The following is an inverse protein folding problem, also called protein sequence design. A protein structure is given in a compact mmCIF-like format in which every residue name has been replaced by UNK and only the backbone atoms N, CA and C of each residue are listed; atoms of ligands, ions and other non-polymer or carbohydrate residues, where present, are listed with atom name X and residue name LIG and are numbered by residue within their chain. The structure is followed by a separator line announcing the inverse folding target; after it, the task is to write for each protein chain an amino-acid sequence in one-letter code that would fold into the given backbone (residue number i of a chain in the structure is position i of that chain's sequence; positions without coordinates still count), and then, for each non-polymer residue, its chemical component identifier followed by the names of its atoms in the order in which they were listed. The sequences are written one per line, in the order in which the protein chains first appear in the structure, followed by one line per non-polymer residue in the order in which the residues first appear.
data_IF_368185989715
#
_entry.id   IF_368185989715
#
_cell.length_a   1.000
_cell.length_b   1.000
_cell.length_c   1.000
_cell.angle_alpha   90.00
_cell.angle_beta   90.00
_cell.angle_gamma   90.00
#
_symmetry.space_group_name_H-M   'P 1'
#
loop_
_entity.id
_entity.type
_entity.pdbx_description
1 polymer ?
#
# COMPACT_ATOMS: atom_id res chain seq x y z
N UNK A 1 -32.18 -3.32 -19.75
CA UNK A 1 -32.24 -3.10 -19.44
C UNK A 1 -31.72 -2.60 -19.05
N UNK A 2 -31.38 -2.56 -19.10
CA UNK A 2 -30.95 -2.51 -18.88
C UNK A 2 -30.32 -2.46 -18.28
N UNK A 3 -30.34 -2.31 -18.43
CA UNK A 3 -29.58 -1.93 -18.44
C UNK A 3 -29.05 -1.72 -18.07
N UNK A 4 -28.96 -2.30 -17.85
CA UNK A 4 -28.51 -3.00 -17.39
C UNK A 4 -27.70 -2.25 -17.39
N UNK A 5 -27.38 -2.46 -18.19
CA UNK A 5 -26.02 -1.76 -18.97
C UNK A 5 -25.76 -0.61 -17.85
N UNK A 6 -26.49 0.23 -17.22
CA UNK A 6 -26.19 0.74 -15.90
C UNK A 6 -24.67 0.53 -14.80
N UNK A 7 -25.22 -1.25 -14.89
CA UNK A 7 -23.98 -1.25 -14.07
C UNK A 7 -22.56 -1.31 -14.25
N UNK A 8 -22.10 -1.64 -15.21
CA UNK A 8 -20.33 -1.34 -15.79
C UNK A 8 -20.58 0.61 -15.46
N UNK A 9 -21.09 1.57 -15.99
CA UNK A 9 -21.28 2.81 -15.39
C UNK A 9 -21.19 3.17 -13.72
N UNK A 10 -21.82 2.61 -13.51
CA UNK A 10 -21.36 2.94 -11.74
C UNK A 10 -20.71 2.17 -11.38
N UNK A 11 -19.43 1.52 -11.74
CA UNK A 11 -17.69 1.57 -11.60
C UNK A 11 -17.55 3.02 -11.59
N UNK A 12 -17.42 3.27 -12.73
CA UNK A 12 -17.07 4.43 -13.28
C UNK A 12 -17.47 5.72 -12.09
N UNK A 13 -18.76 5.88 -11.58
CA UNK A 13 -19.42 6.63 -11.40
C UNK A 13 -19.19 6.67 -9.28
N UNK A 14 -17.95 5.76 -9.43
CA UNK A 14 -17.56 5.67 -7.96
C UNK A 14 -15.99 5.90 -8.44
N UNK A 15 -15.46 6.40 -8.28
CA UNK A 15 -13.53 7.09 -8.68
C UNK A 15 -13.12 6.89 -7.18
N UNK A 16 -12.61 6.30 -6.44
CA UNK A 16 -12.37 6.02 -5.84
C UNK A 16 -12.45 4.33 -5.35
N UNK A 17 -13.16 3.87 -5.43
CA UNK A 17 -13.12 2.45 -5.39
C UNK A 17 -12.62 1.50 -6.58
N UNK A 18 -11.51 1.05 -5.69
CA UNK A 18 -10.07 0.17 -6.60
C UNK A 18 -10.66 -1.44 -6.05
N UNK A 19 -10.24 -1.96 -7.10
CA UNK A 19 -10.10 -3.56 -6.47
C UNK A 19 -9.16 -4.22 -5.66
N UNK A 20 -9.07 -4.99 -5.04
CA UNK A 20 -8.23 -5.57 -3.86
C UNK A 20 -6.96 -5.71 -4.68
N UNK A 21 -6.94 -5.97 -6.11
CA UNK A 21 -5.98 -6.33 -6.61
C UNK A 21 -4.92 -4.87 -7.29
N UNK A 22 -6.04 -3.68 -7.63
CA UNK A 22 -5.34 -2.52 -7.63
C UNK A 22 -4.78 -1.83 -6.71
N UNK A 23 -5.46 -2.10 -5.36
CA UNK A 23 -4.88 -1.77 -3.76
C UNK A 23 -3.38 -2.21 -4.04
N UNK A 24 -3.43 -3.51 -4.00
CA UNK A 24 -2.24 -4.35 -3.75
C UNK A 24 -0.77 -3.92 -4.65
N UNK A 25 -1.51 -3.15 -5.97
CA UNK A 25 -0.24 -3.41 -6.89
C UNK A 25 0.14 -1.54 -6.48
N UNK A 26 -0.99 -0.62 -6.02
CA UNK A 26 -0.47 0.82 -5.47
C UNK A 26 0.76 0.21 -4.42
N UNK A 27 0.03 -0.18 -3.37
CA UNK A 27 0.80 -0.91 -2.41
C UNK A 27 2.10 -1.48 -2.28
N UNK A 28 2.47 -2.29 -3.06
CA UNK A 28 3.51 -2.48 -3.36
C UNK A 28 4.54 -1.58 -3.97
N UNK A 29 4.03 -0.58 -4.62
CA UNK A 29 4.93 0.54 -5.40
C UNK A 29 5.30 1.42 -3.99
N UNK A 30 4.05 1.63 -2.95
CA UNK A 30 4.43 2.43 -1.96
C UNK A 30 5.55 2.05 -0.92
N UNK A 31 5.39 0.27 -0.66
CA UNK A 31 6.35 -0.18 0.10
C UNK A 31 7.85 0.04 -0.70
N UNK A 32 7.94 -0.29 -2.03
CA UNK A 32 9.06 -0.07 -2.40
C UNK A 32 9.82 1.74 -2.30
N UNK A 33 8.87 2.41 -2.29
CA UNK A 33 9.33 3.86 -1.96
C UNK A 33 8.97 3.92 -0.70
N UNK A 34 8.95 3.37 0.16
CA UNK A 34 8.73 4.12 1.88
C UNK A 34 9.82 4.67 2.55
N UNK A 35 10.78 4.18 2.18
CA UNK A 35 12.01 5.38 2.57
C UNK A 35 12.03 6.09 1.66
N UNK A 36 11.55 6.71 0.49
CA UNK A 36 11.78 8.41 0.08
C UNK A 36 10.19 8.51 -0.50
N UNK A 37 10.25 10.12 0.60
CA UNK A 37 9.05 9.50 0.83
C UNK A 37 8.87 10.97 -0.96
N UNK A 38 9.55 11.50 -1.18
CA UNK A 38 9.30 12.52 -2.08
C UNK A 38 8.82 11.29 -3.41
N UNK A 39 9.04 10.21 -3.70
CA UNK A 39 8.45 9.36 -4.66
C UNK A 39 7.24 9.21 -4.64
N UNK A 40 6.91 8.84 -2.93
CA UNK A 40 5.33 8.71 -2.72
C UNK A 40 4.14 10.01 -3.72
N UNK A 41 4.82 10.73 -3.60
CA UNK A 41 3.76 11.87 -4.45
C UNK A 41 3.29 11.52 -6.08
N UNK A 42 4.01 10.17 -6.15
CA UNK A 42 3.27 9.77 -7.58
C UNK A 42 2.29 9.08 -7.41
N UNK A 43 2.55 8.39 -6.38
CA UNK A 43 1.05 7.32 -5.72
C UNK A 43 -0.30 7.82 -5.86
N UNK A 44 -0.88 7.72 -6.74
CA UNK A 44 -2.90 7.99 -6.64
C UNK A 44 -3.68 7.74 -5.22
N UNK A 45 -2.84 6.91 -4.40
CA UNK A 45 -3.14 7.38 -2.92
C UNK A 45 -2.93 8.55 -2.32
N UNK A 46 -2.01 9.48 -2.27
CA UNK A 46 -2.47 10.32 -1.90
C UNK A 46 -3.29 11.59 -2.22
N UNK A 47 -4.26 11.00 -2.82
CA UNK A 47 -4.87 11.93 -3.87
C UNK A 47 -6.18 11.31 -2.45
N UNK A 48 -6.17 10.33 -2.25
CA UNK A 48 -7.75 9.82 -1.51
C UNK A 48 -8.44 10.36 0.10
N UNK A 49 -9.23 10.78 0.00
CA UNK A 49 -10.02 11.92 1.06
C UNK A 49 -9.21 11.40 2.49
N UNK A 50 -9.48 9.68 3.09
CA UNK A 50 -9.27 9.71 3.76
C UNK A 50 -7.42 10.33 4.17
N UNK A 51 -6.52 9.86 3.42
CA UNK A 51 -5.27 10.87 3.46
C UNK A 51 -5.34 12.23 2.94
N UNK A 52 -6.12 12.74 2.74
CA UNK A 52 -5.98 14.57 2.90
C UNK A 52 -6.44 14.66 4.30
N UNK A 53 -7.63 14.07 4.95
CA UNK A 53 -7.87 14.07 5.96
C UNK A 53 -6.98 13.97 7.21
N UNK A 54 -5.76 12.83 7.29
CA UNK A 54 -5.03 12.34 7.73
C UNK A 54 -3.68 13.28 7.98
N UNK A 55 -3.65 13.89 6.66
CA UNK A 55 -2.47 15.18 6.54
C UNK A 55 -2.84 15.85 7.47
N UNK A 56 -4.41 16.66 6.82
CA UNK A 56 -4.66 17.88 7.42
C UNK A 56 -4.89 17.91 8.83
N UNK A 57 -4.64 16.51 9.86
CA UNK A 57 -4.59 16.17 11.19
C UNK A 57 -3.41 16.32 11.64
N UNK A 58 -2.66 15.69 10.93
CA UNK A 58 -1.29 15.23 11.15
C UNK A 58 -0.48 16.20 10.92
N UNK A 59 -0.12 16.61 9.57
CA UNK A 59 0.64 17.71 9.08
C UNK A 59 -0.31 19.16 8.72
N UNK A 60 -0.90 19.93 9.33
CA UNK A 60 -1.55 21.05 9.18
C UNK A 60 -0.57 21.84 8.14
N UNK A 61 -1.13 22.43 7.35
CA UNK A 61 -0.29 24.00 6.60
C UNK A 61 1.53 23.27 6.11
N UNK A 62 1.33 22.06 6.05
CA UNK A 62 2.61 21.56 5.21
C UNK A 62 2.38 20.90 3.75
N UNK A 63 3.17 21.90 2.97
CA UNK A 63 2.96 21.13 1.69
C UNK A 63 3.40 20.18 1.25
N UNK A 64 4.37 19.13 2.15
CA UNK A 64 4.25 17.73 1.98
C UNK A 64 3.63 16.99 2.64
N UNK A 65 2.18 17.85 3.35
CA UNK A 65 1.48 16.83 4.14
C UNK A 65 0.74 15.55 3.69
N UNK A 66 0.53 15.55 2.87
CA UNK A 66 -0.28 14.17 2.33
C UNK A 66 0.98 13.10 1.74
N UNK A 67 1.86 13.52 1.57
CA UNK A 67 2.82 12.34 1.49
C UNK A 67 3.48 11.78 2.41
N UNK A 68 3.76 12.83 3.68
CA UNK A 68 4.10 12.53 4.84
C UNK A 68 2.74 11.49 5.38
N UNK A 69 1.56 12.20 5.11
CA UNK A 69 0.37 10.99 5.87
C UNK A 69 0.73 10.02 5.06
N UNK A 70 0.93 9.54 4.02
CA UNK A 70 0.70 8.33 3.39
C UNK A 70 2.19 7.34 3.43
N UNK A 71 3.19 7.96 3.57
CA UNK A 71 3.70 7.59 4.49
C UNK A 71 3.65 6.60 5.83
N UNK A 72 3.08 7.67 6.85
CA UNK A 72 2.62 7.31 7.24
C UNK A 72 1.91 6.07 8.17
N UNK A 73 0.78 6.61 7.05
CA UNK A 73 -0.04 4.94 6.69
C UNK A 73 -0.12 3.92 6.21
N UNK A 74 0.84 3.75 5.57
CA UNK A 74 1.79 2.87 5.26
C UNK A 74 2.80 1.85 5.94
N UNK A 75 3.37 2.82 6.75
CA UNK A 75 3.87 1.94 8.15
C UNK A 75 3.10 1.31 9.09
N UNK A 76 1.64 2.52 9.08
CA UNK A 76 1.16 1.41 10.25
C UNK A 76 0.49 0.49 9.48
N UNK A 77 0.00 0.57 8.46
CA UNK A 77 -0.58 -0.81 7.72
C UNK A 77 0.44 -1.98 7.39
N UNK A 78 1.64 -1.83 7.69
CA UNK A 78 2.92 -2.72 7.77
C UNK A 78 2.89 -3.23 9.03
N UNK A 79 2.62 -2.59 10.24
CA UNK A 79 2.54 -3.22 11.22
C UNK A 79 1.36 -3.85 11.66
N UNK A 80 0.35 -3.15 11.43
CA UNK A 80 -1.15 -3.98 11.30
C UNK A 80 -0.82 -5.14 10.46
N UNK A 81 -0.46 -5.35 9.50
CA UNK A 81 -0.64 -6.74 8.82
C UNK A 81 0.56 -7.50 9.42
N UNK A 82 1.64 -6.99 10.08
CA UNK A 82 2.59 -8.57 10.30
C UNK A 82 1.87 -9.68 11.65
N UNK A 83 0.80 -9.62 12.21
CA UNK A 83 0.36 -10.86 12.81
C UNK A 83 -0.04 -11.59 11.93
N UNK A 84 -0.22 -11.48 10.83
CA UNK A 84 -0.96 -11.85 9.90
C UNK A 84 -0.72 -13.34 8.83
N UNK A 85 0.98 -12.66 8.99
CA UNK A 85 2.09 -13.50 8.41
C UNK A 85 2.88 -14.44 8.79
N UNK A 86 3.42 -15.34 7.96
CA UNK A 86 4.22 -16.12 8.17
C UNK A 86 5.34 -15.46 8.94
N UNK A 87 6.54 -16.23 9.96
CA UNK A 87 7.50 -15.65 10.45
C UNK A 87 8.54 -15.26 9.39
N UNK A 88 8.60 -15.85 8.11
CA UNK A 88 9.33 -15.38 6.72
C UNK A 88 8.90 -14.32 5.99
N UNK A 89 7.75 -14.80 5.92
CA UNK A 89 6.68 -13.62 5.53
C UNK A 89 7.23 -12.13 5.78
N UNK A 90 6.92 -11.81 7.31
CA UNK A 90 7.00 -10.73 8.28
C UNK A 90 8.75 -10.07 8.02
N UNK A 91 9.62 -11.03 7.90
CA UNK A 91 11.11 -11.10 7.69
C UNK A 91 11.26 -10.02 6.23
N UNK A 92 10.44 -10.89 5.16
CA UNK A 92 10.77 -10.08 3.62
C UNK A 92 9.93 -8.62 3.82
N UNK A 93 9.17 -8.78 4.40
CA UNK A 93 8.23 -7.49 4.61
C UNK A 93 9.39 -6.31 5.14
N UNK A 94 9.22 -6.51 6.50
CA UNK A 94 10.29 -5.43 6.95
C UNK A 94 11.30 -4.78 5.90
N UNK A 95 11.67 -6.20 5.59
CA UNK A 95 13.46 -5.97 4.76
C UNK A 95 12.80 -4.89 3.20
N UNK A 96 11.97 -5.08 2.97
CA UNK A 96 11.30 -4.60 1.62
C UNK A 96 10.71 -3.31 2.33
N UNK A 97 10.14 -2.98 3.06
CA UNK A 97 9.54 -2.13 3.58
C UNK A 97 11.11 -0.90 3.92
N UNK A 98 12.23 -1.77 4.53
CA UNK A 98 13.18 -0.65 4.35
C UNK A 98 14.05 -0.14 3.48
N UNK A 99 13.39 -0.32 2.13
CA UNK A 99 14.40 -0.40 0.73
C UNK A 99 14.90 -1.29 0.39
N UNK A 100 15.42 -2.87 0.75
CA UNK A 100 16.22 -3.26 0.34
C UNK A 100 15.35 -4.08 -0.98
N UNK A 101 16.96 -4.40 -1.88
CA UNK A 101 16.38 -4.63 -2.88
C UNK A 101 15.46 -6.54 -2.56
N UNK A 102 14.33 -7.08 -3.70
CA UNK A 102 14.56 -8.23 -4.03
C UNK A 102 16.06 -9.28 -4.23
N UNK A 103 16.62 -8.99 -4.50
CA UNK A 103 17.99 -9.46 -4.90
C UNK A 103 18.71 -9.93 -3.15
N UNK A 104 18.79 -8.23 -2.66
CA UNK A 104 19.33 -8.98 -1.21
C UNK A 104 18.73 -9.85 -0.51
N UNK A 105 17.83 -9.34 -0.70
CA UNK A 105 16.73 -10.05 0.81
C UNK A 105 16.46 -11.60 0.33
N UNK A 106 16.86 -11.95 -0.94
CA UNK A 106 17.14 -13.56 -1.27
C UNK A 106 18.49 -13.90 -0.82
N UNK A 107 19.12 -13.59 -0.80
CA UNK A 107 20.41 -13.58 -0.55
C UNK A 107 20.54 -13.83 0.81
N UNK A 108 19.85 -13.21 1.40
CA UNK A 108 19.93 -13.15 3.35
C UNK A 108 19.10 -14.31 3.81
N UNK A 109 18.02 -14.41 3.07
CA UNK A 109 17.04 -15.74 3.37
C UNK A 109 17.38 -16.95 3.00
N UNK A 110 18.11 -17.18 1.69
CA UNK A 110 18.63 -17.77 1.17
C UNK A 110 17.74 -18.54 0.27
N UNK A 111 16.97 -17.62 0.13
CA UNK A 111 15.63 -17.86 -1.59
C UNK A 111 15.81 -17.65 -3.03
N UNK A 112 15.37 -17.90 -3.80
CA UNK A 112 15.44 -17.11 -5.08
C UNK A 112 14.67 -15.85 -5.16
N UNK A 113 15.16 -14.91 -6.12
CA UNK A 113 14.68 -13.64 -6.69
C UNK A 113 13.10 -13.98 -6.99
N UNK A 114 13.05 -15.20 -8.01
CA UNK A 114 11.78 -15.48 -8.52
C UNK A 114 10.75 -16.25 -7.33
N UNK A 115 11.21 -17.08 -6.65
CA UNK A 115 10.14 -17.26 -5.37
C UNK A 115 9.72 -16.10 -4.37
N UNK A 116 10.63 -15.20 -4.03
CA UNK A 116 10.65 -13.80 -3.81
C UNK A 116 9.33 -13.30 -4.51
N UNK A 117 9.48 -12.77 -5.60
CA UNK A 117 8.82 -11.96 -6.31
C UNK A 117 7.17 -12.36 -6.68
N UNK A 118 7.11 -13.65 -6.62
CA UNK A 118 6.10 -14.22 -7.29
C UNK A 118 5.18 -15.12 -5.99
N UNK A 119 5.64 -15.29 -4.87
CA UNK A 119 4.95 -15.67 -4.27
C UNK A 119 5.00 -15.03 -2.53
N UNK A 120 5.87 -14.43 -2.20
CA UNK A 120 5.99 -13.51 -1.16
C UNK A 120 5.51 -11.90 -1.26
N UNK A 121 6.06 -11.95 -2.28
CA UNK A 121 5.80 -10.45 -2.68
C UNK A 121 4.05 -9.69 -2.80
N UNK A 122 3.51 -10.57 -3.73
CA UNK A 122 1.84 -10.47 -3.88
C UNK A 122 1.06 -10.93 -2.53
N UNK A 123 1.87 -11.80 -1.20
CA UNK A 123 1.38 -12.01 -0.15
C UNK A 123 1.01 -10.94 0.58
N UNK A 124 2.44 -10.31 1.20
CA UNK A 124 2.87 -9.47 1.58
C UNK A 124 1.93 -8.35 1.47
N UNK A 125 1.91 -8.12 -0.15
CA UNK A 125 1.18 -6.89 -0.69
C UNK A 125 0.19 -6.91 -0.33
N UNK A 126 -0.77 -7.66 -0.58
CA UNK A 126 -2.51 -8.38 0.00
C UNK A 126 -2.41 -7.88 1.27
N UNK A 127 -2.15 -8.17 1.87
CA UNK A 127 -1.77 -8.12 3.38
C UNK A 127 -1.75 -6.50 3.36
N UNK A 128 -0.54 -5.88 3.38
CA UNK A 128 -0.71 -4.41 3.77
C UNK A 128 -2.05 -3.80 2.98
N UNK A 129 -2.27 -4.19 1.99
CA UNK A 129 -3.34 -3.92 1.03
C UNK A 129 -4.54 -3.46 1.76
N UNK A 130 -4.93 -4.56 2.29
CA UNK A 130 -6.12 -4.98 3.12
C UNK A 130 -6.74 -3.65 4.53
N UNK A 131 -4.77 -3.97 4.94
CA UNK A 131 -4.71 -3.16 6.24
C UNK A 131 -4.66 -1.55 5.90
N UNK A 132 -4.31 -1.20 4.66
CA UNK A 132 -4.48 -0.11 4.44
C UNK A 132 -5.75 0.70 4.08
N UNK A 133 -6.61 -0.10 3.24
CA UNK A 133 -7.28 0.41 2.86
C UNK A 133 -8.84 0.83 4.14
N UNK A 134 -8.47 -0.90 5.11
CA UNK A 134 -9.52 -0.46 6.45
C UNK A 134 -9.01 1.09 6.91
N UNK A 135 -7.62 1.51 6.71
CA UNK A 135 -6.79 2.72 7.25
C UNK A 135 -7.45 3.54 7.04
N UNK A 136 -7.43 4.00 5.77
CA UNK A 136 -7.69 5.03 5.24
C UNK A 136 -9.47 5.18 4.98
N UNK A 137 -10.25 4.03 4.82
CA UNK A 137 -11.47 4.31 5.03
C UNK A 137 -12.21 4.85 6.76
N UNK A 138 -11.19 4.15 7.76
CA UNK A 138 -11.26 4.74 9.17
C UNK A 138 -11.19 6.05 9.46
N UNK A 139 -10.28 7.11 8.65
CA UNK A 139 -10.15 8.36 8.62
C UNK A 139 -11.72 9.02 7.69
N UNK A 140 -11.81 8.39 7.07
CA UNK A 140 -13.51 8.90 6.11
C UNK A 140 -14.01 9.22 7.26
#
# INVERSE_FOLDING_TARGET
MARTSGTARRHRAQPGRRSLAEWTRLVDTCLRDLDRPMRLRRSPLVKLPGVLRFANRRHPNNPHGRVLALQELVMRAVDVSLPALSPRERVFLERYASGQSIAAIGREMGMSRSHLSSVYRPTVGEAVAVALRSLVDATT
#
